data_IF_052565395960
#
_entry.id   IF_052565395960
#
_cell.length_a   1.000
_cell.length_b   1.000
_cell.length_c   1.000
_cell.angle_alpha   90.00
_cell.angle_beta   90.00
_cell.angle_gamma   90.00
#
_symmetry.space_group_name_H-M   'P 1'
#
loop_
_entity.id
_entity.type
_entity.pdbx_description
1 polymer ?
#
# COMPACT_ATOMS: atom_id res chain seq x y z
N UNK A 1 -4.53 -27.87 3.49
CA UNK A 1 -4.22 -26.69 4.64
C UNK A 1 -4.37 -25.25 4.36
N UNK A 2 -5.27 -24.65 5.16
CA UNK A 2 -6.03 -23.17 5.16
C UNK A 2 -4.57 -22.56 6.34
N UNK A 3 -3.50 -21.64 5.23
CA UNK A 3 -3.39 -20.68 6.05
C UNK A 3 -4.02 -19.75 6.53
N UNK A 4 -4.49 -19.73 7.68
CA UNK A 4 -5.50 -18.41 8.48
C UNK A 4 -4.68 -17.14 8.54
N UNK A 5 -4.55 -16.36 7.14
CA UNK A 5 -4.16 -15.24 7.16
C UNK A 5 -4.95 -13.93 7.82
N UNK A 6 -4.88 -13.60 9.15
CA UNK A 6 -5.09 -12.06 9.29
C UNK A 6 -5.07 -11.35 8.82
N UNK A 7 -6.50 -10.61 7.54
CA UNK A 7 -6.64 -9.75 6.91
C UNK A 7 -7.30 -8.40 8.17
N UNK A 8 -6.68 -7.57 7.53
CA UNK A 8 -6.96 -6.15 8.38
C UNK A 8 -7.57 -5.28 7.86
N UNK A 9 -8.55 -4.61 8.09
CA UNK A 9 -8.79 -3.55 7.16
C UNK A 9 -8.34 -2.13 7.92
N UNK A 10 -7.91 -1.44 7.24
CA UNK A 10 -7.80 -0.06 7.71
C UNK A 10 -8.56 0.78 7.13
N UNK A 11 -9.02 1.82 7.52
CA UNK A 11 -10.08 3.12 7.69
C UNK A 11 -8.88 4.54 8.04
N UNK A 12 -7.98 5.27 6.89
CA UNK A 12 -7.83 6.75 7.15
C UNK A 12 -8.60 7.84 6.86
N UNK A 13 -9.00 8.42 7.74
CA UNK A 13 -10.27 9.47 7.62
C UNK A 13 -9.89 10.11 6.02
N UNK A 14 -8.85 10.67 5.73
CA UNK A 14 -8.16 11.00 4.75
C UNK A 14 -8.99 11.07 3.53
N UNK A 15 -9.25 9.54 3.16
CA UNK A 15 -9.70 8.65 1.96
C UNK A 15 -11.25 8.18 1.97
N UNK A 16 -12.31 9.17 2.41
CA UNK A 16 -13.29 8.42 2.53
C UNK A 16 -14.37 7.29 1.90
N UNK A 17 -13.52 7.34 0.39
CA UNK A 17 -14.09 6.32 -0.38
C UNK A 17 -13.13 5.38 -1.21
N UNK A 18 -11.92 4.92 -0.69
CA UNK A 18 -10.79 4.56 -0.94
C UNK A 18 -10.43 3.58 0.50
N UNK A 19 -11.16 2.04 0.41
CA UNK A 19 -10.83 1.33 1.41
C UNK A 19 -9.58 0.46 0.28
N UNK A 20 -8.66 0.18 1.56
CA UNK A 20 -7.26 -0.55 1.24
C UNK A 20 -7.05 -2.09 2.36
N UNK A 21 -7.41 -3.13 1.55
CA UNK A 21 -7.27 -4.39 2.77
C UNK A 21 -5.45 -4.72 2.61
N UNK A 22 -4.98 -4.23 4.04
CA UNK A 22 -3.67 -4.77 3.73
C UNK A 22 -3.67 -6.25 4.21
N UNK A 23 -2.29 -6.95 3.38
CA UNK A 23 -2.38 -8.37 3.41
C UNK A 23 -1.03 -8.49 4.21
N UNK A 24 -0.29 -9.07 5.34
CA UNK A 24 1.12 -9.55 5.53
C UNK A 24 1.57 -10.51 5.01
N UNK A 25 2.26 -10.44 4.39
CA UNK A 25 2.86 -11.68 3.53
C UNK A 25 4.36 -11.69 4.00
N UNK A 26 4.57 -12.83 4.41
CA UNK A 26 5.98 -13.34 4.93
C UNK A 26 7.03 -13.15 4.52
N UNK A 27 7.62 -13.29 3.19
CA UNK A 27 8.45 -13.32 2.91
C UNK A 27 8.49 -12.68 1.04
N UNK A 28 9.98 -11.92 0.98
CA UNK A 28 9.90 -11.02 -0.34
C UNK A 28 9.52 -11.38 -1.87
N UNK A 29 10.08 -12.75 -1.70
CA UNK A 29 9.69 -13.84 -2.63
C UNK A 29 8.55 -14.24 -2.95
N UNK A 30 7.30 -14.23 -1.96
CA UNK A 30 6.49 -14.45 -2.47
C UNK A 30 5.60 -13.74 -3.56
N UNK A 31 6.07 -12.55 -3.16
CA UNK A 31 5.57 -11.17 -3.98
C UNK A 31 5.44 -11.59 -5.85
N UNK A 32 7.06 -12.26 -5.82
CA UNK A 32 7.44 -12.76 -7.77
C UNK A 32 6.13 -13.56 -8.18
N UNK A 33 5.68 -14.25 -7.18
CA UNK A 33 4.64 -14.97 -7.40
C UNK A 33 3.00 -14.98 -7.33
N UNK A 34 2.64 -13.91 -7.36
CA UNK A 34 1.33 -12.96 -7.11
C UNK A 34 1.19 -12.74 -8.51
N UNK A 35 0.25 -13.02 -8.76
CA UNK A 35 -1.26 -12.80 -9.95
C UNK A 35 -2.30 -12.52 -9.72
N UNK A 36 -2.75 -11.41 -9.61
CA UNK A 36 -3.67 -10.70 -9.16
C UNK A 36 -4.89 -11.15 -10.11
N UNK A 37 -5.91 -11.49 -9.69
CA UNK A 37 -7.31 -11.26 -10.28
C UNK A 37 -8.44 -10.77 -10.17
N UNK A 38 -8.58 -9.26 -10.15
CA UNK A 38 -9.33 -8.27 -9.36
C UNK A 38 -10.51 -8.49 -9.83
N UNK A 39 -11.13 -9.17 -10.40
CA UNK A 39 -11.98 -9.66 -11.02
C UNK A 39 -13.03 -10.41 -10.10
N UNK A 40 -12.20 -11.01 -9.43
CA UNK A 40 -12.72 -12.05 -8.62
C UNK A 40 -12.67 -11.55 -6.93
N UNK A 41 -12.35 -10.16 -6.67
CA UNK A 41 -12.14 -9.43 -5.40
C UNK A 41 -13.56 -9.29 -4.79
N UNK A 42 -14.99 -9.42 -5.60
CA UNK A 42 -15.96 -9.38 -4.92
C UNK A 42 -16.39 -10.64 -4.60
N UNK A 43 -15.77 -11.79 -5.04
CA UNK A 43 -16.16 -12.67 -4.31
C UNK A 43 -15.43 -13.31 -3.24
N UNK A 44 -14.40 -12.62 -2.67
CA UNK A 44 -13.80 -13.06 -1.18
C UNK A 44 -14.06 -11.58 -0.15
N UNK A 45 -14.12 -10.52 -0.86
CA UNK A 45 -14.23 -9.61 0.25
C UNK A 45 -15.97 -8.60 0.43
N UNK A 46 -16.48 -9.80 0.40
CA UNK A 46 -18.20 -9.64 0.56
C UNK A 46 -18.78 -8.60 1.49
N UNK A 47 -17.75 -8.16 2.32
CA UNK A 47 -17.88 -6.77 3.07
C UNK A 47 -17.97 -5.48 2.64
N UNK A 48 -16.44 -5.23 1.54
CA UNK A 48 -16.02 -4.40 1.08
C UNK A 48 -15.70 -4.80 -0.23
N UNK A 49 -16.67 -5.12 -1.13
CA UNK A 49 -16.76 -5.77 -2.69
C UNK A 49 -15.78 -4.24 -3.72
N UNK A 50 -15.55 -3.68 -3.42
CA UNK A 50 -15.07 -2.56 -3.87
C UNK A 50 -13.48 -2.60 -3.70
N UNK A 51 -13.34 -2.93 -2.45
CA UNK A 51 -11.57 -2.55 -1.57
C UNK A 51 -10.96 -2.68 -2.59
N UNK A 52 -9.68 -2.49 -2.71
CA UNK A 52 -8.38 -2.47 -3.04
C UNK A 52 -7.71 -3.69 -2.28
N UNK A 53 -6.63 -4.63 -2.83
CA UNK A 53 -5.49 -5.57 -1.97
C UNK A 53 -3.88 -4.71 -1.69
N UNK A 54 -3.49 -4.65 -0.73
CA UNK A 54 -2.17 -4.23 -0.81
C UNK A 54 -1.65 -5.47 0.10
N UNK A 55 -0.88 -6.34 -0.43
CA UNK A 55 -0.23 -7.62 0.29
C UNK A 55 1.73 -6.47 0.57
N UNK A 56 1.97 -6.62 1.50
CA UNK A 56 3.14 -6.12 2.24
C UNK A 56 4.24 -6.88 3.37
N UNK A 57 5.15 -6.31 2.80
CA UNK A 57 6.11 -7.29 3.76
C UNK A 57 7.05 -6.67 4.63
N UNK A 58 8.31 -7.35 5.43
CA UNK A 58 9.29 -6.30 5.90
C UNK A 58 10.11 -6.57 5.71
N UNK A 59 10.78 -7.86 4.42
CA UNK A 59 11.88 -7.96 3.56
C UNK A 59 11.68 -6.81 2.76
N UNK A 60 12.67 -6.14 2.40
CA UNK A 60 12.97 -5.29 1.13
C UNK A 60 14.15 -5.73 0.14
N UNK A 61 13.71 -5.04 -1.04
CA UNK A 61 15.14 -5.32 -1.87
C UNK A 61 16.14 -4.12 -1.39
N UNK A 62 16.00 -3.03 -0.57
CA UNK A 62 16.73 -1.91 -0.60
C UNK A 62 16.95 -1.69 1.15
N UNK A 63 17.94 -1.91 1.41
CA UNK A 63 17.81 -2.08 3.00
C UNK A 63 17.25 -0.22 3.05
N UNK A 64 17.57 0.32 2.58
CA UNK A 64 16.90 1.48 3.10
C UNK A 64 16.24 2.04 3.37
N UNK A 65 15.21 0.70 2.97
CA UNK A 65 13.39 0.22 3.11
C UNK A 65 13.07 0.39 3.79
N UNK A 66 12.06 0.49 4.62
CA UNK A 66 11.67 0.00 5.85
C UNK A 66 10.11 -1.37 5.60
N UNK A 67 9.29 -1.19 4.00
CA UNK A 67 8.86 -2.18 4.03
C UNK A 67 8.42 -2.61 2.70
N UNK A 68 8.22 -3.26 1.90
CA UNK A 68 7.46 -3.76 0.58
C UNK A 68 6.42 -3.69 0.61
N UNK A 69 5.97 -3.36 -0.65
CA UNK A 69 4.25 -3.44 -1.09
C UNK A 69 4.19 -3.58 -2.70
N UNK A 70 2.84 -4.50 -2.95
CA UNK A 70 1.97 -4.23 -4.34
C UNK A 70 0.98 -3.69 -3.32
N UNK A 71 0.29 -3.07 -4.94
CA UNK A 71 -1.14 -2.47 -5.02
C UNK A 71 -2.16 -3.38 -5.71
N UNK A 72 -2.72 -4.07 -5.13
CA UNK A 72 -3.95 -4.50 -7.08
C UNK A 72 -5.04 -3.75 -6.33
N UNK A 73 -5.57 -2.84 -7.39
CA UNK A 73 -6.46 -2.23 -8.01
C UNK A 73 -7.93 -2.86 -7.60
N UNK A 74 -9.13 -2.32 -7.15
CA UNK A 74 -10.23 -2.17 -7.29
C UNK A 74 -10.21 -2.96 -8.19
N UNK A 75 -11.60 -3.78 -8.43
CA UNK A 75 -11.71 -4.51 -9.93
C UNK A 75 -12.71 -2.94 -10.89
N UNK A 76 -13.17 -2.05 -10.13
CA UNK A 76 -13.78 -0.77 -10.66
C UNK A 76 -12.93 0.40 -11.42
N UNK A 77 -11.71 -0.41 -11.20
CA UNK A 77 -10.54 1.06 -11.29
C UNK A 77 -10.20 0.85 -12.43
N UNK A 78 -10.11 0.16 -13.71
CA UNK A 78 -9.79 0.05 -15.03
C UNK A 78 -7.93 -0.13 -15.25
N UNK A 79 -7.56 -0.45 -14.05
CA UNK A 79 -6.14 -0.80 -13.37
C UNK A 79 -5.85 -2.52 -12.26
N UNK A 80 -5.28 -3.18 -12.88
CA UNK A 80 -5.26 -4.67 -12.29
C UNK A 80 -3.96 -4.37 -11.06
N UNK A 81 -3.16 -3.52 -11.13
CA UNK A 81 -1.91 -2.71 -10.60
C UNK A 81 -1.52 -2.03 -10.66
N UNK A 82 -1.15 -1.11 -9.37
CA UNK A 82 -0.59 0.21 -9.34
C UNK A 82 0.50 0.61 -9.19
N UNK A 83 1.55 1.06 -9.70
CA UNK A 83 2.92 1.12 -9.73
C UNK A 83 3.55 1.51 -8.51
N UNK A 84 2.84 2.99 -7.51
CA UNK A 84 2.97 3.33 -6.70
C UNK A 84 1.72 4.10 -5.94
N UNK A 85 1.58 3.91 -4.42
CA UNK A 85 0.13 4.11 -4.14
C UNK A 85 0.17 4.37 -2.74
N UNK A 86 0.40 5.92 -3.25
CA UNK A 86 0.33 7.07 -1.78
C UNK A 86 -0.68 6.67 -0.83
N UNK A 87 -1.54 6.32 -1.32
CA UNK A 87 -2.93 5.90 0.00
C UNK A 87 -2.85 5.24 0.61
N UNK A 88 -2.54 3.78 0.21
CA UNK A 88 -1.97 2.61 0.58
C UNK A 88 -0.80 3.02 0.95
N UNK A 89 0.25 3.23 1.29
CA UNK A 89 1.59 3.16 1.84
C UNK A 89 0.81 4.29 3.18
N UNK A 90 0.23 5.33 3.06
CA UNK A 90 -0.72 5.95 4.30
C UNK A 90 -0.76 4.73 5.12
N UNK A 91 -1.79 3.99 4.69
CA UNK A 91 -2.34 3.09 5.60
C UNK A 91 -1.42 2.08 6.33
N UNK A 92 -0.21 2.01 5.39
CA UNK A 92 0.87 0.99 6.12
C UNK A 92 1.52 1.49 7.34
N UNK A 93 1.78 2.90 7.61
CA UNK A 93 2.27 3.56 8.79
C UNK A 93 1.06 3.82 9.57
N UNK A 94 0.06 3.54 9.84
CA UNK A 94 -0.78 3.34 10.56
C UNK A 94 -0.76 2.21 10.80
N UNK A 95 -0.74 1.18 9.84
CA UNK A 95 -0.33 -0.50 10.26
C UNK A 95 0.87 -0.83 11.26
N UNK A 96 1.70 0.00 11.08
CA UNK A 96 2.93 -0.31 11.98
C UNK A 96 2.85 0.17 13.15
N UNK A 97 2.33 1.28 13.33
CA UNK A 97 2.21 2.10 14.69
C UNK A 97 1.11 1.03 15.49
N UNK A 98 -0.17 0.45 15.02
CA UNK A 98 -0.89 -0.11 15.79
C UNK A 98 -0.77 -1.66 15.92
N UNK A 99 -0.54 -2.63 14.75
CA UNK A 99 -0.27 -3.76 14.87
C UNK A 99 1.38 -4.20 14.80
N UNK A 100 2.18 -3.73 14.17
CA UNK A 100 3.51 -4.37 14.12
C UNK A 100 4.54 -4.39 15.45
N UNK A 101 4.54 -2.66 16.09
CA UNK A 101 5.91 -2.02 16.56
C UNK A 101 4.75 -1.28 17.75
N UNK A 102 3.78 -1.53 18.18
CA UNK A 102 3.31 -0.78 19.34
C UNK A 102 4.45 0.56 20.27
N UNK A 103 5.29 -0.08 20.86
CA UNK A 103 6.16 0.76 21.35
C UNK A 103 7.18 1.67 20.43
N UNK A 104 7.06 2.00 19.09
CA UNK A 104 7.63 2.92 18.31
C UNK A 104 7.25 4.57 18.17
N UNK A 105 8.54 5.19 18.85
CA UNK A 105 8.43 6.44 18.90
C UNK A 105 7.89 7.58 18.23
N UNK A 106 6.58 8.55 17.87
CA UNK A 106 6.98 9.06 17.06
C UNK A 106 7.64 10.86 17.38
N UNK A 107 7.41 11.32 16.86
CA UNK A 107 7.14 11.11 15.09
C UNK A 107 7.67 10.18 14.56
N UNK A 108 7.67 9.26 13.29
CA UNK A 108 8.55 8.24 12.67
C UNK A 108 8.39 8.63 10.92
N UNK A 109 9.19 8.53 10.51
CA UNK A 109 9.05 8.23 8.97
C UNK A 109 9.24 6.68 8.72
N UNK A 110 8.36 6.24 7.19
CA UNK A 110 8.72 5.12 7.09
C UNK A 110 8.76 5.05 5.58
N UNK A 111 9.90 4.60 5.20
CA UNK A 111 10.22 4.06 3.85
C UNK A 111 9.13 2.82 2.70
N UNK A 112 8.50 2.82 2.34
CA UNK A 112 7.69 2.03 1.40
C UNK A 112 8.28 1.96 0.23
N UNK A 113 8.83 0.87 -0.28
CA UNK A 113 8.92 -0.21 -1.64
C UNK A 113 7.46 -0.04 -2.70
N UNK A 114 7.87 0.33 -3.68
CA UNK A 114 6.42 -0.51 -4.29
C UNK A 114 6.85 -0.59 -5.93
N UNK A 115 6.37 -1.23 -6.71
CA UNK A 115 6.45 -1.71 -8.41
C UNK A 115 7.40 -2.74 -8.80
N UNK A 116 8.19 -2.77 -7.99
CA UNK A 116 9.42 -3.68 -7.84
C UNK A 116 9.33 -4.87 -9.22
N UNK A 117 7.72 -5.58 -9.05
CA UNK A 117 7.93 -6.46 -9.86
C UNK A 117 6.91 -6.25 -11.48
N UNK A 118 6.73 -4.73 -11.21
CA UNK A 118 6.53 -4.55 -12.58
C UNK A 118 7.64 -3.51 -13.19
N UNK A 119 9.01 -4.24 -12.95
CA UNK A 119 9.73 -2.87 -13.03
C UNK A 119 9.90 -1.44 -13.07
N UNK A 120 9.45 -1.33 -11.56
CA UNK A 120 9.41 0.38 -10.82
C UNK A 120 9.81 0.58 -9.82
N UNK A 121 10.65 1.35 -9.47
CA UNK A 121 11.12 1.63 -8.44
C UNK A 121 10.88 2.69 -7.74
N UNK A 122 9.37 2.84 -7.24
CA UNK A 122 8.88 3.23 -6.64
C UNK A 122 9.11 3.66 -5.00
N UNK A 123 8.84 4.48 -4.49
CA UNK A 123 9.68 4.89 -3.09
C UNK A 123 8.36 6.36 -2.31
N UNK A 124 7.76 5.94 -0.94
CA UNK A 124 6.60 6.67 -0.64
C UNK A 124 6.90 6.89 0.92
N UNK A 125 7.37 8.55 1.16
CA UNK A 125 7.60 8.37 2.85
C UNK A 125 6.79 8.35 3.33
N UNK A 126 6.66 7.53 4.34
CA UNK A 126 5.37 7.33 5.46
C UNK A 126 5.29 7.95 6.44
N UNK A 127 4.78 9.09 6.74
CA UNK A 127 4.87 10.22 8.06
C UNK A 127 4.53 9.93 9.12
N UNK A 128 4.22 9.16 10.05
CA UNK A 128 3.34 8.81 11.35
C UNK A 128 3.40 10.06 12.58
N UNK A 129 2.63 10.64 12.83
CA UNK A 129 2.80 11.90 13.88
C UNK A 129 1.55 11.48 14.94
N UNK A 130 1.60 11.79 16.25
CA UNK A 130 0.25 11.41 17.45
C UNK A 130 0.98 11.25 18.49
N UNK A 131 0.33 11.42 19.35
CA UNK A 131 0.10 10.27 20.47
C UNK A 131 -0.86 9.51 21.22
N UNK A 132 -1.58 9.32 20.92
CA UNK A 132 -3.16 8.90 20.99
C UNK A 132 -3.83 8.86 19.38
N UNK A 133 -4.87 8.04 19.07
CA UNK A 133 -5.74 7.88 17.78
C UNK A 133 -6.38 9.08 17.82
N UNK A 134 -6.88 10.25 16.86
CA UNK A 134 -6.85 8.91 15.22
C UNK A 134 -5.35 9.77 15.26
N UNK A 135 -4.21 8.68 14.40
CA UNK A 135 -2.76 8.94 14.09
C UNK A 135 -2.74 10.60 13.32
N UNK A 136 -1.95 10.79 13.17
CA UNK A 136 -1.73 12.04 12.17
C UNK A 136 -0.33 11.39 10.73
N UNK A 137 -1.26 11.06 9.90
CA UNK A 137 -0.50 10.51 8.80
C UNK A 137 -0.08 11.68 7.37
N UNK A 138 0.85 11.91 6.55
CA UNK A 138 1.42 12.25 5.84
C UNK A 138 2.34 11.53 5.06
N UNK A 139 1.73 11.57 3.84
CA UNK A 139 2.89 10.90 2.86
C UNK A 139 4.00 12.10 1.68
N UNK A 140 5.28 12.03 1.16
CA UNK A 140 5.70 12.39 0.47
C UNK A 140 6.79 11.52 -0.42
N UNK A 141 6.99 12.52 -1.14
CA UNK A 141 7.55 11.71 -2.20
C UNK A 141 8.44 12.58 -3.19
N UNK A 142 9.53 12.07 -4.23
CA UNK A 142 10.31 12.98 -4.95
C UNK A 142 9.20 12.20 -6.68
N UNK A 143 9.67 13.72 -7.38
CA UNK A 143 9.14 13.19 -8.98
C UNK A 143 9.96 13.38 -9.49
N UNK A 144 10.53 12.81 -10.95
CA UNK A 144 10.91 13.05 -11.70
C UNK A 144 10.47 13.74 -13.33
N UNK A 145 10.84 14.57 -13.88
CA UNK A 145 10.48 15.18 -15.19
C UNK A 145 10.43 14.01 -16.41
N UNK A 146 9.16 14.04 -16.73
CA UNK A 146 10.23 12.78 -18.18
C UNK A 146 9.59 13.33 -19.31
N UNK A 147 8.78 14.26 -19.68
CA UNK A 147 8.55 15.24 -20.92
C UNK A 147 7.45 16.13 -20.89
N UNK A 148 7.34 16.95 -21.63
CA UNK A 148 6.19 17.85 -21.89
C UNK A 148 5.52 17.42 -23.46
N UNK A 149 4.25 17.15 -23.44
CA UNK A 149 3.71 17.30 -24.56
C UNK A 149 2.43 18.56 -25.34
N UNK A 150 2.54 18.60 -26.00
CA UNK A 150 1.69 19.84 -26.83
C UNK A 150 0.33 18.85 -26.94
N UNK A 151 -0.90 19.41 -26.12
CA UNK A 151 -2.23 19.09 -26.34
C UNK A 151 -2.98 20.31 -26.88
N UNK A 152 -3.34 19.96 -28.48
CA UNK A 152 -4.69 20.56 -29.02
C UNK A 152 -5.65 20.26 -29.11
N UNK A 153 -6.94 21.00 -28.38
CA UNK A 153 -8.14 20.96 -27.99
C UNK A 153 -9.35 21.51 -29.24
N UNK A 154 -9.36 20.84 -29.80
CA UNK A 154 -11.08 21.36 -30.43
C UNK A 154 -11.99 22.00 -29.86
#
# INVERSE_FOLDING_TARGET
MQVKQKVILLDVECWPDRFVRVIPIKELASFDKMNPVTENFPNVLKEMPKASLHPICFEVRDDENDMHARHFSSPYSGTIEDAVTGTASGVMGAYYKTFVNKGTRLPKTLIVEQGHEINIDGRVYVHVKGEQEPLDISISGTAVYVKNIVVEIE
#
